data_IF_033518315965
#
_entry.id   IF_033518315965
#
_cell.length_a   1.000
_cell.length_b   1.000
_cell.length_c   1.000
_cell.angle_alpha   90.00
_cell.angle_beta   90.00
_cell.angle_gamma   90.00
#
_symmetry.space_group_name_H-M   'P 1'
#
loop_
_entity.id
_entity.type
_entity.pdbx_description
1 polymer ?
#
# COMPACT_ATOMS: atom_id res chain seq x y z
N UNK A 1 42.10 43.64 -12.55
CA UNK A 1 40.94 42.97 -11.64
C UNK A 1 40.51 41.48 -13.06
N UNK A 2 41.15 39.91 -12.52
CA UNK A 2 40.64 38.84 -12.95
C UNK A 2 41.09 38.29 -11.47
N UNK A 3 40.30 38.18 -10.28
CA UNK A 3 40.66 37.24 -8.80
C UNK A 3 39.10 36.73 -9.39
N UNK A 4 38.66 35.34 -10.35
CA UNK A 4 37.94 35.25 -10.14
C UNK A 4 37.89 34.56 -9.61
N UNK A 5 36.45 34.46 -8.93
CA UNK A 5 35.57 33.64 -7.82
C UNK A 5 35.87 32.27 -7.79
N UNK A 6 36.59 30.99 -6.88
CA UNK A 6 36.64 30.10 -7.14
C UNK A 6 36.18 29.56 -5.71
N UNK A 7 35.44 29.64 -5.02
CA UNK A 7 34.59 28.95 -3.76
C UNK A 7 33.02 29.04 -4.42
N UNK A 8 32.28 28.48 -5.34
CA UNK A 8 31.08 28.06 -5.58
C UNK A 8 31.04 26.53 -5.31
N UNK A 9 29.65 25.77 -4.82
CA UNK A 9 29.47 24.32 -4.77
C UNK A 9 30.27 22.60 -4.79
N UNK A 10 30.31 23.01 -2.89
CA UNK A 10 30.53 21.44 -2.76
C UNK A 10 29.29 21.20 -1.62
N UNK A 11 27.93 21.13 -1.82
CA UNK A 11 27.26 20.47 -1.00
C UNK A 11 25.99 19.91 -1.69
N UNK A 12 25.80 19.07 -2.64
CA UNK A 12 25.04 17.99 -3.22
C UNK A 12 24.68 16.94 -3.15
N UNK A 13 25.72 16.13 -2.15
CA UNK A 13 25.67 14.82 -1.51
C UNK A 13 25.42 14.19 -0.62
N UNK A 14 23.77 14.38 -0.67
CA UNK A 14 23.25 13.04 0.60
C UNK A 14 21.97 13.06 0.29
N UNK A 15 20.97 12.76 -0.92
CA UNK A 15 19.80 12.31 -0.44
C UNK A 15 19.67 11.07 -1.40
N UNK A 16 21.14 10.53 -1.51
CA UNK A 16 20.32 8.79 -1.80
C UNK A 16 19.26 8.00 -0.94
N UNK A 17 18.02 7.87 -1.25
CA UNK A 17 16.67 7.53 -0.66
C UNK A 17 17.15 6.33 -0.74
N UNK A 18 17.36 4.83 -0.20
CA UNK A 18 17.65 3.86 -0.41
C UNK A 18 16.54 3.43 -0.92
N UNK A 19 16.83 2.81 -2.28
CA UNK A 19 15.71 2.15 -3.12
C UNK A 19 15.89 0.81 -2.73
N UNK A 20 14.64 0.61 -2.10
CA UNK A 20 14.29 -0.93 -1.96
C UNK A 20 13.97 -1.64 -3.07
N UNK A 21 14.84 -2.17 -3.30
CA UNK A 21 14.53 -3.70 -4.23
C UNK A 21 12.84 -4.11 -4.10
N UNK A 22 11.67 -4.02 -5.14
CA UNK A 22 11.07 -4.80 -4.84
C UNK A 22 10.47 -6.35 -4.80
N UNK A 23 10.10 -7.12 -4.01
CA UNK A 23 9.83 -8.01 -4.04
C UNK A 23 8.87 -8.78 -4.62
N UNK A 24 9.14 -9.92 -5.31
CA UNK A 24 8.00 -10.87 -5.92
C UNK A 24 6.91 -10.76 -4.39
N UNK A 25 5.60 -10.77 -5.21
CA UNK A 25 4.59 -11.63 -3.30
C UNK A 25 4.44 -13.24 -3.68
N UNK A 26 4.93 -13.62 -4.18
CA UNK A 26 4.71 -14.89 -4.50
C UNK A 26 6.31 -15.29 -3.28
N UNK A 27 7.18 -14.47 -3.22
CA UNK A 27 8.49 -14.93 -2.03
C UNK A 27 7.56 -14.68 -0.38
N UNK A 28 6.51 -14.38 -0.35
CA UNK A 28 5.64 -14.24 0.70
C UNK A 28 4.90 -15.90 0.79
N UNK A 29 4.81 -16.39 0.14
CA UNK A 29 4.29 -17.38 -0.07
C UNK A 29 5.02 -19.02 1.18
N UNK A 30 4.20 -19.91 1.82
CA UNK A 30 4.70 -21.00 2.44
C UNK A 30 5.36 -21.72 1.59
N UNK A 31 6.18 -23.05 1.71
CA UNK A 31 5.98 -24.40 0.87
C UNK A 31 5.15 -24.90 0.41
N UNK A 32 4.05 -24.69 0.01
CA UNK A 32 3.12 -24.74 -0.51
C UNK A 32 2.44 -23.72 -1.49
N UNK A 33 2.98 -22.74 -1.29
CA UNK A 33 2.43 -21.77 -2.21
C UNK A 33 1.17 -20.53 -1.93
N UNK A 34 0.99 -20.79 -0.57
CA UNK A 34 -0.14 -20.10 0.12
C UNK A 34 0.51 -18.98 0.87
N UNK A 35 -0.51 -18.02 0.92
CA UNK A 35 0.11 -16.62 1.38
C UNK A 35 -1.01 -16.20 2.54
N UNK A 36 -0.63 -15.93 3.44
CA UNK A 36 -1.67 -15.75 4.63
C UNK A 36 -2.01 -14.55 4.94
N UNK A 37 -2.63 -13.84 3.89
CA UNK A 37 -3.35 -12.84 3.64
C UNK A 37 -3.42 -12.00 5.18
N UNK A 38 -4.53 -12.79 6.06
CA UNK A 38 -4.42 -11.88 7.53
C UNK A 38 -2.88 -11.28 7.99
N UNK A 39 -1.83 -12.39 8.09
CA UNK A 39 -0.53 -12.03 8.53
C UNK A 39 0.52 -10.86 7.41
N UNK A 40 -0.07 -10.38 6.06
CA UNK A 40 0.71 -10.18 5.37
C UNK A 40 1.06 -8.45 6.27
N UNK A 41 2.19 -8.09 5.73
CA UNK A 41 2.30 -6.70 6.64
C UNK A 41 2.35 -5.70 5.13
N UNK A 42 2.17 -4.41 6.05
CA UNK A 42 2.47 -3.25 4.79
C UNK A 42 3.73 -3.13 4.23
N UNK A 43 4.65 -3.17 4.91
CA UNK A 43 5.63 -3.30 4.36
C UNK A 43 6.06 -4.40 2.72
N UNK A 44 5.66 -5.32 2.94
CA UNK A 44 5.47 -6.66 1.89
C UNK A 44 4.41 -6.26 0.67
N UNK A 45 3.31 -5.52 1.32
CA UNK A 45 2.44 -4.67 0.03
C UNK A 45 2.84 -3.72 -0.44
N UNK A 46 3.62 -2.89 0.17
CA UNK A 46 4.06 -1.58 -0.18
C UNK A 46 5.20 -1.78 -1.04
N UNK A 47 6.54 -2.75 -0.89
CA UNK A 47 7.59 -3.43 -1.14
C UNK A 47 7.08 -4.59 -2.47
N UNK A 48 6.03 -4.82 -2.93
CA UNK A 48 5.67 -5.93 -3.90
C UNK A 48 6.14 -5.04 -5.61
N UNK A 49 5.92 -5.55 -6.61
CA UNK A 49 5.61 -5.18 -8.06
C UNK A 49 3.86 -4.55 -7.78
N UNK A 50 3.74 -3.49 -8.35
CA UNK A 50 2.52 -3.01 -8.01
C UNK A 50 1.34 -3.73 -9.21
N UNK A 51 1.45 -4.52 -10.24
CA UNK A 51 0.53 -5.75 -10.59
C UNK A 51 0.31 -6.76 -9.39
N UNK A 52 1.33 -7.08 -8.16
CA UNK A 52 0.55 -7.63 -7.58
C UNK A 52 0.20 -7.25 -6.26
N UNK A 53 0.54 -5.79 -5.87
CA UNK A 53 -0.13 -5.12 -4.98
C UNK A 53 -2.11 -5.08 -5.15
N UNK A 54 -2.13 -4.61 -6.72
CA UNK A 54 -3.45 -4.44 -7.40
C UNK A 54 -4.45 -5.56 -7.52
N UNK A 55 -3.43 -7.14 -7.82
CA UNK A 55 -3.92 -8.33 -7.61
C UNK A 55 -4.48 -8.44 -6.01
N UNK A 56 -3.45 -8.29 -5.48
CA UNK A 56 -4.09 -8.36 -3.81
C UNK A 56 -4.85 -7.57 -3.47
N UNK A 57 -5.21 -6.25 -3.83
CA UNK A 57 -6.13 -5.65 -3.09
C UNK A 57 -7.71 -5.79 -4.10
N UNK A 58 -7.87 -6.08 -5.37
CA UNK A 58 -8.65 -6.62 -5.78
C UNK A 58 -8.83 -8.34 -5.32
N UNK A 59 -7.93 -9.46 -4.76
CA UNK A 59 -8.57 -10.27 -3.98
C UNK A 59 -9.10 -9.62 -2.31
N UNK A 60 -8.77 -9.22 -1.95
CA UNK A 60 -9.05 -8.27 -0.30
C UNK A 60 -11.05 -8.03 -1.00
N UNK A 61 -11.20 -7.24 -2.21
CA UNK A 61 -12.11 -6.25 -2.72
C UNK A 61 -12.71 -7.86 -2.63
N UNK A 62 -12.61 -8.99 -3.43
CA UNK A 62 -13.70 -10.04 -3.29
C UNK A 62 -14.12 -10.76 -2.05
N UNK A 63 -13.00 -11.13 -1.33
CA UNK A 63 -13.13 -11.35 0.02
C UNK A 63 -14.20 -10.60 0.92
N UNK A 64 -13.73 -9.64 0.92
CA UNK A 64 -15.05 -8.60 1.90
C UNK A 64 -16.24 -8.41 1.32
N UNK A 65 -16.59 -8.41 -0.46
CA UNK A 65 -17.90 -8.46 -0.95
C UNK A 65 -18.47 -9.98 -0.85
N UNK A 66 -17.56 -10.91 -0.57
CA UNK A 66 -17.74 -12.52 -0.32
C UNK A 66 -18.97 -12.39 1.41
N UNK A 67 -18.32 -12.06 2.08
CA UNK A 67 -18.58 -11.93 3.17
C UNK A 67 -19.77 -10.81 3.66
N UNK A 68 -20.01 -10.26 2.59
CA UNK A 68 -21.37 -9.31 2.54
C UNK A 68 -22.23 -9.83 1.85
N UNK A 69 -22.07 -11.01 1.18
CA UNK A 69 -22.79 -11.86 0.62
C UNK A 69 -23.09 -10.52 -1.05
N UNK A 70 -22.19 -9.94 -1.71
CA UNK A 70 -22.41 -9.20 -2.76
C UNK A 70 -21.41 -9.85 -3.79
N UNK A 71 -22.53 -9.84 -4.95
CA UNK A 71 -21.70 -10.64 -6.00
C UNK A 71 -21.36 -9.03 -7.10
N UNK A 72 -21.00 -8.57 -6.87
CA UNK A 72 -21.18 -7.00 -7.01
C UNK A 72 -19.48 -6.29 -7.27
N UNK A 73 -19.11 -5.97 -8.32
CA UNK A 73 -17.51 -5.29 -8.46
C UNK A 73 -17.80 -3.79 -8.98
N UNK A 74 -17.32 -3.12 -7.50
CA UNK A 74 -17.71 -1.21 -8.37
C UNK A 74 -15.85 -0.87 -8.09
N UNK A 75 -15.94 -0.89 -9.44
CA UNK A 75 -14.58 -0.68 -10.14
C UNK A 75 -14.15 0.58 -9.67
N UNK A 76 -14.66 1.60 -9.60
CA UNK A 76 -14.05 2.92 -9.25
C UNK A 76 -14.01 3.12 -7.77
N UNK A 77 -14.41 2.46 -6.99
CA UNK A 77 -14.44 2.61 -5.84
C UNK A 77 -13.52 1.53 -4.98
N UNK A 78 -13.32 0.66 -5.85
CA UNK A 78 -11.96 -0.53 -5.93
C UNK A 78 -10.62 0.11 -5.68
N UNK A 79 -10.78 0.70 -6.75
CA UNK A 79 -9.46 1.28 -7.09
C UNK A 79 -9.12 3.21 -6.59
N UNK A 80 -10.16 3.42 -5.73
CA UNK A 80 -10.08 4.66 -4.91
C UNK A 80 -9.44 3.81 -3.39
N UNK A 81 -10.15 2.44 -3.09
CA UNK A 81 -9.68 1.95 -1.89
C UNK A 81 -8.33 1.34 -2.13
N UNK A 82 -7.93 0.54 -3.48
CA UNK A 82 -6.50 0.29 -3.25
C UNK A 82 -5.52 1.65 -3.45
N UNK A 83 -6.00 2.44 -3.75
CA UNK A 83 -4.90 3.52 -3.47
C UNK A 83 -4.76 3.77 -2.05
N UNK A 84 -5.48 4.30 -1.16
CA UNK A 84 -5.61 4.70 -0.30
C UNK A 84 -4.48 3.75 1.16
N UNK A 85 -5.38 2.33 0.58
CA UNK A 85 -4.77 1.31 1.28
C UNK A 85 -3.27 1.16 0.98
N UNK A 86 -2.56 1.53 -0.29
CA UNK A 86 -0.74 1.29 -0.95
C UNK A 86 -0.67 2.66 0.10
N UNK A 87 -0.83 3.72 -0.02
CA UNK A 87 -0.93 4.98 0.24
C UNK A 87 -0.80 4.70 1.84
N UNK A 88 -1.38 4.31 2.80
CA UNK A 88 -1.16 3.58 3.89
C UNK A 88 -0.25 3.40 4.49
N UNK A 89 -0.28 2.06 3.72
CA UNK A 89 1.05 1.28 3.87
C UNK A 89 2.44 1.52 3.76
N UNK A 90 1.95 2.58 3.03
CA UNK A 90 3.63 3.02 2.91
C UNK A 90 4.20 3.99 3.53
N UNK A 91 3.68 4.54 4.76
CA UNK A 91 3.50 5.22 5.61
C UNK A 91 3.70 4.38 7.07
N UNK A 92 2.96 2.94 7.07
CA UNK A 92 2.49 2.59 8.34
C UNK A 92 3.22 1.14 7.92
N UNK A 93 4.64 1.20 7.97
CA UNK A 93 5.21 -0.27 7.57
C UNK A 93 5.45 -1.53 8.35
N UNK A 94 4.77 -0.95 9.21
CA UNK A 94 4.81 -2.22 10.67
C UNK A 94 3.64 -2.47 11.02
N UNK A 95 2.58 -2.28 10.48
CA UNK A 95 1.52 -2.90 10.60
C UNK A 95 0.58 -3.96 9.46
N UNK A 96 -0.07 -4.37 9.83
CA UNK A 96 -0.81 -5.15 8.61
C UNK A 96 -1.95 -5.14 7.93
N UNK A 97 -1.64 -5.57 6.77
CA UNK A 97 -2.73 -5.10 5.53
C UNK A 97 -4.14 -4.75 5.66
N UNK A 98 -4.53 -5.99 6.57
CA UNK A 98 -5.87 -5.91 7.50
C UNK A 98 -6.35 -4.78 8.29
N UNK A 99 -4.94 -4.38 8.68
CA UNK A 99 -5.43 -2.63 9.93
C UNK A 99 -5.41 -1.40 8.93
N UNK A 100 -5.01 -1.82 7.97
CA UNK A 100 -4.76 -0.52 7.13
C UNK A 100 -6.32 -0.48 6.12
N UNK A 101 -6.67 -1.53 5.93
CA UNK A 101 -8.05 -1.59 5.24
C UNK A 101 -9.44 -1.21 6.50
N UNK A 102 -9.00 -1.69 7.53
CA UNK A 102 -9.69 -1.06 8.61
C UNK A 102 -9.53 0.47 8.52
N UNK A 103 -9.07 1.05 8.49
CA UNK A 103 -8.28 2.24 8.80
C UNK A 103 -9.31 2.96 7.41
N UNK A 104 -8.66 2.98 6.39
CA UNK A 104 -9.33 3.75 5.17
C UNK A 104 -10.37 3.14 4.68
N UNK A 105 -11.40 2.10 5.47
CA UNK A 105 -12.96 1.93 5.04
C UNK A 105 -13.56 2.48 6.61
N UNK A 106 -12.49 3.25 7.24
CA UNK A 106 -13.50 3.84 8.26
C UNK A 106 -13.68 5.44 7.43
N UNK A 107 -12.37 5.76 6.97
CA UNK A 107 -12.41 7.10 6.54
C UNK A 107 -12.74 7.53 5.28
N UNK A 108 -13.12 6.47 4.60
CA UNK A 108 -14.06 6.51 3.05
C UNK A 108 -15.56 6.58 3.73
N UNK A 109 -15.88 5.87 4.38
CA UNK A 109 -17.40 5.87 4.86
C UNK A 109 -17.29 7.70 5.83
N UNK A 110 -16.60 8.06 6.66
CA UNK A 110 -16.59 9.10 6.93
C UNK A 110 -16.72 10.34 6.26
N UNK A 111 -15.98 10.13 4.97
CA UNK A 111 -15.99 10.83 3.78
C UNK A 111 -17.75 10.75 2.75
N UNK A 112 -18.04 9.59 3.09
CA UNK A 112 -19.59 9.59 3.05
C UNK A 112 -20.93 9.92 3.76
N UNK A 113 -20.40 10.23 4.99
CA UNK A 113 -21.21 10.58 5.90
C UNK A 113 -22.07 9.12 6.53
N UNK A 114 -21.51 8.72 6.25
CA UNK A 114 -22.10 7.18 7.02
C UNK A 114 -21.35 6.94 8.15
N UNK A 115 -22.53 6.71 9.29
CA UNK A 115 -22.16 6.50 10.68
C UNK A 115 -21.56 5.09 10.64
N UNK A 116 -20.25 4.67 11.01
CA UNK A 116 -20.09 3.40 12.14
C UNK A 116 -21.03 3.36 13.40
N UNK A 117 -21.39 1.95 13.50
CA UNK A 117 -22.07 1.57 14.53
C UNK A 117 -21.37 1.07 15.70
N UNK A 118 -21.01 1.46 16.68
CA UNK A 118 -20.30 1.41 17.42
C UNK A 118 -20.30 -1.12 17.83
#
# INVERSE_FOLDING_TARGET
>A
MIRKAFVASILMSALIQSASAQTPLGAYADDKGYIDVQKLTCAQLAGTFQEDADMLTTWYSGWYNGLARKHLLNVKRAKEAEHEIIQYCKAHQDKRVMDAIGVVFKDMRANLGIKMKP
#
